data_IF_167994522055
#
_entry.id   IF_167994522055
#
_cell.length_a   1.000
_cell.length_b   1.000
_cell.length_c   1.000
_cell.angle_alpha   90.00
_cell.angle_beta   90.00
_cell.angle_gamma   90.00
#
_symmetry.space_group_name_H-M   'P 1'
#
loop_
_entity.id
_entity.type
_entity.pdbx_description
1 polymer ?
#
# COMPACT_ATOMS: atom_id res chain seq x y z
N UNK A 1 -1.13 11.20 -6.14
CA UNK A 1 -0.70 11.15 -5.17
C UNK A 1 0.09 12.82 -4.66
N UNK A 2 -0.54 13.38 -3.74
CA UNK A 2 -0.40 14.56 -3.57
C UNK A 2 1.47 14.82 -2.82
N UNK A 3 2.37 15.38 -2.84
CA UNK A 3 3.64 16.12 -2.60
C UNK A 3 3.25 15.35 -0.49
N UNK A 4 2.35 16.09 0.52
CA UNK A 4 2.06 16.14 1.35
C UNK A 4 1.90 14.63 1.73
N UNK A 5 0.99 14.12 1.37
CA UNK A 5 0.54 12.79 1.62
C UNK A 5 1.86 11.92 1.32
N UNK A 6 3.01 12.34 0.55
CA UNK A 6 3.86 11.39 0.27
C UNK A 6 5.06 11.54 1.18
N UNK A 7 5.24 12.37 1.94
CA UNK A 7 5.87 12.77 3.08
C UNK A 7 5.31 12.17 4.27
N UNK A 8 3.87 12.42 4.85
CA UNK A 8 3.45 12.25 5.57
C UNK A 8 3.83 10.33 5.48
N UNK A 9 3.20 9.71 4.39
CA UNK A 9 3.23 7.94 4.52
C UNK A 9 4.70 8.37 4.29
N UNK A 10 5.99 8.61 3.80
CA UNK A 10 7.43 7.98 4.01
C UNK A 10 7.55 8.34 5.68
N UNK A 11 7.34 9.71 6.50
CA UNK A 11 7.43 9.47 7.59
C UNK A 11 6.83 8.38 8.80
N UNK A 12 5.84 7.84 7.97
CA UNK A 12 5.16 6.49 8.52
C UNK A 12 5.60 5.27 8.73
N UNK A 13 7.29 5.01 7.52
CA UNK A 13 7.31 3.88 7.59
C UNK A 13 8.87 4.00 7.14
N UNK A 14 9.53 5.13 7.51
CA UNK A 14 10.97 5.53 6.80
C UNK A 14 11.63 4.49 7.91
N UNK A 15 11.32 4.32 9.47
CA UNK A 15 11.91 4.07 10.65
C UNK A 15 12.27 2.45 10.37
N UNK A 16 10.80 1.45 9.29
CA UNK A 16 11.22 0.10 9.46
C UNK A 16 12.17 -0.77 9.19
N UNK A 17 12.33 -1.47 9.76
CA UNK A 17 13.61 -2.80 9.70
C UNK A 17 14.00 -3.35 8.07
N UNK A 18 12.75 -3.12 7.00
CA UNK A 18 12.97 -3.37 5.90
C UNK A 18 13.73 -2.41 4.77
N UNK A 19 14.07 -1.12 5.75
CA UNK A 19 14.66 0.07 4.90
C UNK A 19 16.23 0.10 5.39
N UNK A 20 16.24 -0.47 6.51
CA UNK A 20 17.63 -0.80 7.09
C UNK A 20 18.48 -1.63 6.28
N UNK A 21 20.06 -0.92 6.03
CA UNK A 21 20.79 -1.88 5.57
C UNK A 21 21.26 -3.45 6.43
N UNK A 22 21.15 -4.22 5.92
CA UNK A 22 21.54 -5.32 6.47
C UNK A 22 22.24 -6.14 6.07
N UNK A 23 23.08 -5.79 4.80
CA UNK A 23 23.95 -6.44 4.35
C UNK A 23 25.48 -5.67 4.01
N UNK A 24 26.55 -5.84 3.10
CA UNK A 24 27.48 -5.20 2.79
C UNK A 24 27.31 -4.12 1.89
N UNK A 25 26.26 -4.16 0.63
CA UNK A 25 26.04 -3.28 -0.03
C UNK A 25 24.54 -2.17 0.33
N UNK A 26 25.43 -1.03 0.11
CA UNK A 26 24.52 -0.09 0.50
C UNK A 26 23.19 -0.27 -0.45
N UNK A 27 21.92 0.13 0.39
CA UNK A 27 20.25 0.23 -0.40
C UNK A 27 20.09 1.48 -0.15
N UNK A 28 19.11 1.79 -1.07
CA UNK A 28 18.33 2.81 -1.42
C UNK A 28 17.49 3.76 -0.48
N UNK A 29 17.59 5.22 -0.42
CA UNK A 29 16.86 5.51 0.67
C UNK A 29 15.40 5.22 1.08
N UNK A 30 14.71 5.16 1.85
CA UNK A 30 12.98 4.61 2.06
C UNK A 30 12.37 5.85 1.22
N UNK A 31 12.63 7.02 1.24
CA UNK A 31 12.04 7.81 0.00
C UNK A 31 12.40 7.38 -1.86
N UNK A 32 13.36 6.92 -2.13
CA UNK A 32 13.28 6.49 -2.92
C UNK A 32 12.88 4.90 -3.45
N UNK A 33 12.31 4.44 -3.01
CA UNK A 33 11.90 2.76 -2.72
C UNK A 33 10.40 2.85 -2.90
N UNK A 34 9.79 3.99 -1.84
CA UNK A 34 8.68 4.37 -1.55
C UNK A 34 8.08 5.24 -2.98
N UNK A 35 8.86 5.85 -3.69
CA UNK A 35 8.90 6.86 -5.08
C UNK A 35 8.45 5.64 -6.36
N UNK A 36 9.29 4.44 -6.36
CA UNK A 36 9.28 3.44 -7.46
C UNK A 36 7.87 2.77 -7.01
N UNK A 37 8.00 2.29 -5.88
CA UNK A 37 7.41 1.39 -5.14
C UNK A 37 5.13 2.03 -6.02
N UNK A 38 5.59 3.28 -5.72
CA UNK A 38 4.59 4.07 -5.94
C UNK A 38 3.80 4.29 -7.58
N UNK A 39 5.02 4.73 -8.21
CA UNK A 39 4.84 4.34 -9.47
C UNK A 39 4.24 2.97 -10.41
N UNK A 40 4.83 2.09 -9.70
CA UNK A 40 4.73 0.37 -9.94
C UNK A 40 3.15 0.41 -9.61
N UNK A 41 2.60 0.63 -8.09
CA UNK A 41 1.54 0.37 -8.32
C UNK A 41 0.27 1.40 -9.16
N UNK A 42 0.59 2.34 -9.75
CA UNK A 42 0.09 3.42 -10.43
C UNK A 42 -0.02 2.63 -11.63
N UNK A 43 0.63 1.48 -12.18
CA UNK A 43 0.89 1.01 -13.56
C UNK A 43 0.39 -0.16 -13.74
N UNK A 44 0.34 -1.25 -12.83
CA UNK A 44 0.55 -2.75 -12.63
C UNK A 44 -0.83 -3.09 -13.13
N UNK A 45 -1.58 -2.63 -14.16
CA UNK A 45 -2.54 -3.02 -14.68
C UNK A 45 -1.53 -3.86 -15.94
N UNK A 46 -0.73 -2.63 -16.68
CA UNK A 46 -0.26 -3.20 -18.08
C UNK A 46 0.93 -3.74 -18.04
N UNK A 47 1.38 -5.11 -17.87
CA UNK A 47 2.33 -5.47 -18.17
C UNK A 47 3.88 -5.27 -18.70
N UNK A 48 3.97 -3.71 -19.20
CA UNK A 48 4.62 -3.47 -19.71
C UNK A 48 5.25 -2.11 -18.92
N UNK A 49 4.95 -2.13 -17.82
CA UNK A 49 5.41 -0.97 -16.59
C UNK A 49 6.53 -1.16 -16.28
N UNK A 50 7.32 -2.36 -16.04
CA UNK A 50 8.36 -2.57 -15.16
C UNK A 50 9.54 -2.35 -15.76
N UNK A 51 9.70 -2.70 -17.22
CA UNK A 51 11.04 -2.30 -18.32
C UNK A 51 10.94 -0.57 -17.97
N UNK A 52 9.78 -0.21 -18.58
CA UNK A 52 9.50 1.50 -18.59
C UNK A 52 10.22 2.23 -17.12
N UNK A 53 9.24 1.67 -16.03
CA UNK A 53 9.93 2.23 -15.10
C UNK A 53 11.54 1.94 -14.47
N UNK A 54 12.05 0.85 -15.24
CA UNK A 54 13.56 -0.07 -15.28
C UNK A 54 14.67 1.73 -15.72
N UNK A 55 14.02 2.00 -16.90
CA UNK A 55 14.63 2.96 -17.32
C UNK A 55 14.93 4.72 -17.23
N UNK A 56 13.28 4.80 -16.68
CA UNK A 56 12.92 5.85 -15.82
C UNK A 56 13.67 6.28 -14.39
N UNK A 57 13.86 5.02 -13.80
CA UNK A 57 14.37 5.33 -12.59
C UNK A 57 16.01 4.73 -12.63
N UNK A 58 16.51 4.58 -13.73
CA UNK A 58 17.92 4.18 -13.84
C UNK A 58 17.87 2.96 -12.53
N UNK A 59 17.05 2.16 -12.48
CA UNK A 59 17.40 0.49 -11.16
C UNK A 59 16.54 -0.52 -11.97
N UNK A 60 17.49 -1.78 -11.88
CA UNK A 60 17.38 -3.41 -12.04
C UNK A 60 15.50 -3.35 -11.93
N UNK A 61 14.94 -4.11 -12.36
CA UNK A 61 13.36 -4.89 -12.49
C UNK A 61 13.58 -5.29 -11.27
N UNK A 62 14.45 -6.54 -11.03
CA UNK A 62 14.90 -7.20 -9.55
C UNK A 62 15.06 -5.98 -8.46
N UNK A 63 15.75 -4.78 -8.80
CA UNK A 63 15.34 -3.78 -7.80
C UNK A 63 13.81 -2.62 -7.46
N UNK A 64 13.05 -3.24 -8.43
CA UNK A 64 12.17 -2.56 -8.62
C UNK A 64 10.59 -3.55 -7.79
N UNK A 65 10.63 -4.70 -8.34
CA UNK A 65 10.06 -5.70 -7.46
C UNK A 65 10.64 -5.70 -5.41
N UNK A 66 11.90 -5.38 -5.69
CA UNK A 66 12.32 -5.58 -4.13
C UNK A 66 11.80 -4.16 -3.38
N UNK A 67 11.99 -3.02 -4.19
CA UNK A 67 11.64 -1.99 -3.45
C UNK A 67 9.85 -1.94 -3.97
N UNK A 68 9.10 -2.63 -4.37
CA UNK A 68 7.66 -2.42 -4.18
C UNK A 68 7.64 -3.94 -2.71
N UNK A 69 8.13 -4.72 -2.62
CA UNK A 69 7.82 -5.96 -1.86
C UNK A 69 8.08 -5.27 -0.77
N UNK A 70 9.28 -4.43 0.01
CA UNK A 70 9.35 -3.53 0.92
C UNK A 70 8.56 -2.47 1.28
N UNK A 71 8.06 -1.48 0.42
CA UNK A 71 7.45 -0.57 0.46
C UNK A 71 5.62 -1.73 1.01
N UNK A 72 5.61 -2.34 0.44
CA UNK A 72 4.50 -3.05 0.71
C UNK A 72 3.72 -3.64 2.12
N UNK A 73 5.28 -3.92 2.46
CA UNK A 73 5.51 -4.82 3.72
C UNK A 73 5.23 -3.66 4.64
N UNK A 74 6.05 -2.47 4.61
CA UNK A 74 5.98 -1.60 6.00
C UNK A 74 4.51 -1.12 5.86
N UNK A 75 3.71 -1.01 4.63
CA UNK A 75 2.37 -0.63 4.59
C UNK A 75 1.41 -1.33 4.86
N UNK A 76 1.86 -2.12 5.05
CA UNK A 76 0.56 -3.73 5.43
C UNK A 76 0.55 -3.65 7.43
N UNK A 77 2.17 -2.80 7.30
CA UNK A 77 2.96 -3.02 8.96
C UNK A 77 2.09 -2.06 10.01
N UNK A 78 0.84 -1.25 9.11
CA UNK A 78 0.21 0.10 9.65
C UNK A 78 -1.31 -0.43 9.61
N UNK A 79 -1.74 -1.90 9.29
CA UNK A 79 -2.54 -2.72 9.12
C UNK A 79 -3.82 -2.06 10.50
N UNK A 80 -2.95 -2.92 11.68
CA UNK A 80 -3.88 -2.65 12.15
C UNK A 80 -4.03 -1.18 13.47
N UNK A 81 -3.53 -0.30 12.51
CA UNK A 81 -3.97 1.27 12.87
C UNK A 81 -5.02 1.82 11.97
N UNK A 82 -4.95 1.50 10.99
CA UNK A 82 -5.80 2.40 9.67
C UNK A 82 -7.29 0.84 9.14
N UNK A 83 -6.91 -0.08 9.76
CA UNK A 83 -7.88 -1.22 8.85
C UNK A 83 -8.77 -1.85 10.15
N UNK A 84 -9.77 -1.81 10.22
CA UNK A 84 -10.71 -2.20 11.43
C UNK A 84 -11.79 -2.93 10.68
N UNK A 85 -12.27 -3.94 10.75
CA UNK A 85 -13.76 -4.21 10.61
C UNK A 85 -14.86 -3.48 11.55
N UNK A 86 -15.60 -2.83 10.32
CA UNK A 86 -16.28 -1.64 11.57
C UNK A 86 -17.22 -3.05 12.37
N UNK A 87 -17.90 -2.50 13.58
CA UNK A 87 -18.97 -2.97 14.52
C UNK A 87 -20.31 -2.61 13.60
N UNK A 88 -21.15 -4.17 14.50
CA UNK A 88 -22.67 -3.85 13.70
C UNK A 88 -23.45 -2.65 13.75
N UNK A 89 -23.19 -1.83 14.70
CA UNK A 89 -23.47 -0.25 14.34
C UNK A 89 -23.22 0.64 13.81
N UNK A 90 -21.76 0.43 13.25
CA UNK A 90 -20.67 1.13 12.22
C UNK A 90 -21.28 0.55 11.24
N UNK A 91 -21.50 -0.48 10.90
CA UNK A 91 -22.14 -1.37 9.58
C UNK A 91 -23.37 -0.91 9.09
N UNK A 92 -24.44 -0.51 9.95
CA UNK A 92 -25.70 0.11 10.01
C UNK A 92 -25.78 1.00 9.70
N UNK A 93 -25.23 2.38 9.94
CA UNK A 93 -24.56 3.44 9.62
C UNK A 93 -24.92 3.87 8.46
N UNK A 94 -23.10 2.88 7.90
CA UNK A 94 -22.61 2.78 6.42
C UNK A 94 -23.54 2.40 5.68
N UNK A 95 -24.49 1.08 6.12
CA UNK A 95 -25.72 1.15 5.27
C UNK A 95 -26.49 2.12 4.96
N UNK A 96 -26.91 2.87 5.96
CA UNK A 96 -27.87 3.57 5.84
C UNK A 96 -27.46 4.58 4.93
N UNK A 97 -26.16 5.19 4.88
CA UNK A 97 -25.39 6.15 4.03
C UNK A 97 -24.96 5.89 2.95
N UNK A 98 -25.28 4.47 2.20
CA UNK A 98 -25.20 4.05 0.42
C UNK A 98 -26.54 3.84 0.20
N UNK A 99 -26.72 4.16 -1.20
CA UNK A 99 -27.60 4.12 -1.96
C UNK A 99 -27.96 2.34 -2.01
N UNK A 100 -29.26 2.36 -2.08
CA UNK A 100 -30.10 1.03 -1.85
C UNK A 100 -29.54 -0.17 -2.76
N UNK A 101 -29.49 0.30 -4.03
CA UNK A 101 -28.11 -0.74 -5.19
C UNK A 101 -26.99 -0.60 -5.33
N UNK A 102 -25.96 -0.37 -3.97
CA UNK A 102 -24.77 -0.50 -3.84
C UNK A 102 -24.49 -1.65 -3.36
N UNK A 103 -23.30 -2.34 -4.46
CA UNK A 103 -22.34 -3.75 -4.16
C UNK A 103 -22.41 -3.89 -2.91
N UNK A 104 -22.18 -2.99 -2.20
CA UNK A 104 -21.37 -2.93 -1.27
C UNK A 104 -22.53 -3.09 0.56
N UNK A 105 -23.75 -3.24 0.00
CA UNK A 105 -24.45 -3.59 1.18
C UNK A 105 -24.31 -5.03 1.60
N UNK A 106 -25.00 -5.64 0.50
CA UNK A 106 -24.43 -7.66 1.10
C UNK A 106 -23.69 -7.43 1.25
N UNK A 107 -22.06 -7.20 1.97
CA UNK A 107 -20.97 -7.31 2.24
C UNK A 107 -21.02 -6.99 3.89
N UNK A 108 -22.01 -6.06 3.66
CA UNK A 108 -21.64 -4.54 5.18
C UNK A 108 -22.75 -5.95 6.04
N UNK A 109 -23.96 -6.65 5.41
CA UNK A 109 -25.11 -6.82 6.20
C UNK A 109 -24.85 -8.74 6.19
N UNK A 110 -23.62 -9.17 6.17
CA UNK A 110 -23.26 -10.68 6.51
C UNK A 110 -22.52 -10.50 8.15
N UNK A 111 -23.31 -11.09 9.11
CA UNK A 111 -22.93 -11.35 10.48
C UNK A 111 -21.54 -12.28 10.15
N UNK A 112 -20.76 -12.21 10.78
CA UNK A 112 -19.31 -13.66 10.63
C UNK A 112 -19.77 -14.59 11.71
N UNK A 113 -20.26 -15.75 11.00
CA UNK A 113 -20.34 -17.15 12.14
C UNK A 113 -19.07 -17.26 12.33
N UNK A 114 -18.95 -17.32 13.62
CA UNK A 114 -18.07 -16.84 14.46
C UNK A 114 -17.81 -18.75 14.24
N UNK A 115 -16.26 -18.35 13.61
CA UNK A 115 -15.24 -19.63 13.85
C UNK A 115 -14.52 -19.75 15.30
#
# INVERSE_FOLDING_TARGET
>A
MTHDSFLELLSMIESHPVFQKRSRNPQAPASHQLLVALAHFGLSGNGGAIAMLSEVFNVSEGSIANFTNRTLQAILNLEDRYVKWPTPQERVTMIDSLPEDNIYVSALSMERSSR
#
